data_IF_676174967333
#
_entry.id   IF_676174967333
#
_cell.length_a   1.000
_cell.length_b   1.000
_cell.length_c   1.000
_cell.angle_alpha   90.00
_cell.angle_beta   90.00
_cell.angle_gamma   90.00
#
_symmetry.space_group_name_H-M   'P 1'
#
loop_
_entity.id
_entity.type
_entity.pdbx_description
1 polymer ?
#
# COMPACT_ATOMS: atom_id res chain seq x y z
N UNK A 1 -21.79 -2.36 -13.70
CA UNK A 1 -20.63 -1.21 -14.58
C UNK A 1 -19.92 -0.91 -13.52
N UNK A 2 -20.00 -1.14 -12.00
CA UNK A 2 -19.01 -0.61 -11.72
C UNK A 2 -17.70 -1.52 -10.68
N UNK A 3 -18.45 -3.00 -11.29
CA UNK A 3 -17.77 -4.25 -10.50
C UNK A 3 -16.79 -5.15 -11.78
N UNK A 4 -16.37 -4.52 -12.76
CA UNK A 4 -15.69 -4.89 -13.90
C UNK A 4 -14.38 -4.37 -14.09
N UNK A 5 -14.11 -3.14 -13.21
CA UNK A 5 -12.64 -2.52 -13.28
C UNK A 5 -11.51 -2.69 -12.17
N UNK A 6 -12.51 -2.94 -11.02
CA UNK A 6 -11.37 -3.29 -9.43
C UNK A 6 -11.62 -4.81 -9.37
N UNK A 7 -9.91 -5.15 -9.33
CA UNK A 7 -9.61 -6.44 -8.59
C UNK A 7 -9.76 -6.40 -7.30
N UNK A 8 -9.70 -5.43 -6.52
CA UNK A 8 -10.12 -5.58 -4.84
C UNK A 8 -11.23 -4.28 -4.85
N UNK A 9 -12.15 -5.10 -3.76
CA UNK A 9 -13.19 -3.84 -3.15
C UNK A 9 -12.63 -4.19 -1.51
N UNK A 10 -12.75 -2.82 -0.80
CA UNK A 10 -12.33 -2.30 0.40
C UNK A 10 -14.05 -2.27 1.33
N UNK A 11 -14.06 -3.08 2.36
CA UNK A 11 -15.47 -2.65 2.85
C UNK A 11 -14.86 -2.01 4.45
N UNK A 12 -14.73 -0.63 5.11
CA UNK A 12 -14.26 -0.62 6.30
C UNK A 12 -15.69 0.17 6.95
N UNK A 13 -15.82 -0.05 8.16
CA UNK A 13 -16.24 1.26 9.07
C UNK A 13 -15.46 2.81 8.91
N UNK A 14 -16.61 3.95 9.21
CA UNK A 14 -15.67 4.94 9.64
C UNK A 14 -15.07 4.87 11.06
N UNK A 15 -15.14 4.30 11.70
CA UNK A 15 -14.37 4.00 12.93
C UNK A 15 -13.00 3.65 12.93
N UNK A 16 -12.54 2.92 12.02
CA UNK A 16 -11.26 2.36 11.69
C UNK A 16 -10.53 2.99 10.59
N UNK A 17 -9.34 3.06 10.90
CA UNK A 17 -8.37 3.66 10.20
C UNK A 17 -7.51 2.49 9.22
N UNK A 18 -7.33 2.92 8.33
CA UNK A 18 -6.40 1.92 7.60
C UNK A 18 -5.22 2.47 6.83
N UNK A 19 -4.29 1.50 7.31
CA UNK A 19 -2.75 1.90 6.59
C UNK A 19 -2.49 1.86 5.07
N UNK A 20 -2.45 2.51 4.32
CA UNK A 20 -2.44 2.58 2.72
C UNK A 20 -1.27 1.70 2.95
N UNK A 21 0.11 1.68 3.31
CA UNK A 21 0.78 1.15 2.94
C UNK A 21 0.95 -0.17 2.78
N UNK A 22 0.72 -0.52 4.15
CA UNK A 22 0.84 -1.98 3.96
C UNK A 22 -0.77 -2.66 3.59
N UNK A 23 -1.69 -1.87 3.48
CA UNK A 23 -2.41 -2.60 2.57
C UNK A 23 -1.63 -2.69 0.81
N UNK A 24 -1.65 -1.19 0.37
CA UNK A 24 -0.91 -1.89 -1.05
C UNK A 24 0.15 -2.96 -1.11
N UNK A 25 1.02 -2.99 -0.09
CA UNK A 25 2.26 -4.23 -0.23
C UNK A 25 0.75 -5.69 0.18
N UNK A 26 0.34 -5.87 0.72
CA UNK A 26 -1.03 -6.80 0.94
C UNK A 26 -1.23 -7.32 -0.53
N UNK A 27 -2.01 -6.58 -1.09
CA UNK A 27 -2.95 -6.68 -2.04
C UNK A 27 -1.94 -6.87 -3.37
N UNK A 28 -0.92 -6.19 -3.53
CA UNK A 28 0.08 -6.65 -4.92
C UNK A 28 0.69 -7.78 -4.39
N UNK A 29 0.63 -8.46 -3.36
CA UNK A 29 1.36 -10.08 -3.01
C UNK A 29 0.47 -10.94 -3.11
N UNK A 30 -0.88 -10.67 -3.01
CA UNK A 30 -1.74 -11.90 -3.84
C UNK A 30 -2.40 -11.49 -5.05
N UNK A 31 -3.67 -12.85 -5.23
CA UNK A 31 -3.87 -13.30 -6.45
C UNK A 31 -5.48 -13.26 -5.83
N UNK A 32 -6.45 -12.34 -6.90
CA UNK A 32 -7.53 -11.38 -7.04
C UNK A 32 -8.50 -12.66 -7.85
N UNK A 33 -7.82 -13.51 -8.86
CA UNK A 33 -8.63 -14.27 -9.45
C UNK A 33 -9.63 -15.48 -9.05
N UNK A 34 -9.24 -15.59 -7.04
CA UNK A 34 -9.92 -16.88 -6.71
C UNK A 34 -10.89 -15.86 -5.19
N UNK A 35 -12.32 -16.36 -5.53
CA UNK A 35 -13.47 -15.64 -4.58
C UNK A 35 -12.53 -16.12 -3.11
N UNK A 36 -12.38 -14.74 -2.46
CA UNK A 36 -11.84 -14.52 -0.98
C UNK A 36 -12.67 -13.42 -0.59
N UNK A 37 -12.77 -13.91 0.98
CA UNK A 37 -12.81 -12.41 2.44
C UNK A 37 -11.96 -12.61 3.07
N UNK A 38 -10.89 -11.73 3.08
CA UNK A 38 -9.63 -11.54 3.81
C UNK A 38 -10.37 -10.53 5.13
N UNK A 39 -9.78 -10.57 5.93
CA UNK A 39 -9.99 -9.79 7.34
C UNK A 39 -9.96 -10.50 8.44
N UNK A 40 -10.53 -9.81 9.45
CA UNK A 40 -10.03 -10.60 10.60
C UNK A 40 -11.37 -11.80 11.00
N UNK A 41 -11.08 -12.88 11.05
CA UNK A 41 -12.09 -13.60 11.64
C UNK A 41 -12.28 -13.79 13.11
N UNK A 42 -13.74 -14.31 13.07
CA UNK A 42 -14.90 -13.75 14.36
C UNK A 42 -14.19 -15.35 15.06
N UNK A 43 -14.31 -15.01 16.51
CA UNK A 43 -13.46 -15.80 17.49
C UNK A 43 -14.82 -17.10 17.31
N UNK A 44 -15.84 -16.99 17.45
CA UNK A 44 -16.43 -17.95 17.68
C UNK A 44 -16.91 -19.16 16.49
N UNK A 45 -16.07 -19.07 15.67
CA UNK A 45 -15.96 -20.37 14.96
C UNK A 45 -16.53 -20.25 13.64
N UNK A 46 -17.68 -18.72 13.55
CA UNK A 46 -18.61 -18.93 12.70
C UNK A 46 -17.84 -18.79 10.98
N UNK A 47 -16.57 -18.21 11.27
CA UNK A 47 -15.89 -18.00 9.61
C UNK A 47 -16.40 -16.57 9.17
N UNK A 48 -17.49 -15.55 10.14
CA UNK A 48 -17.30 -14.11 10.18
C UNK A 48 -16.13 -13.22 10.15
N UNK A 49 -16.48 -12.58 9.28
CA UNK A 49 -15.44 -11.30 8.82
C UNK A 49 -16.00 -10.45 10.11
N UNK A 50 -14.62 -9.72 11.14
CA UNK A 50 -15.47 -8.57 12.04
C UNK A 50 -15.07 -7.40 10.69
N UNK A 51 -16.33 -7.08 10.97
CA UNK A 51 -16.28 -5.58 10.33
C UNK A 51 -15.50 -4.44 10.76
N UNK A 52 -15.09 -4.26 11.94
CA UNK A 52 -13.99 -3.24 12.65
C UNK A 52 -13.11 -3.28 12.07
N UNK A 53 -12.53 -4.86 12.13
CA UNK A 53 -11.11 -4.69 11.32
C UNK A 53 -10.61 -4.17 9.83
N UNK A 54 -12.00 -3.67 9.00
CA UNK A 54 -11.90 -4.30 7.41
C UNK A 54 -11.85 -5.19 7.11
N UNK A 55 -12.63 -5.33 5.79
CA UNK A 55 -12.60 -6.74 5.14
C UNK A 55 -12.24 -6.41 3.65
N UNK A 56 -11.62 -7.14 2.91
CA UNK A 56 -11.13 -7.27 1.94
C UNK A 56 -11.84 -8.33 0.84
N UNK A 57 -12.76 -7.76 -0.14
CA UNK A 57 -12.95 -9.31 -1.07
C UNK A 57 -12.02 -8.51 -2.61
N UNK A 58 -12.04 -10.14 -3.30
CA UNK A 58 -11.56 -9.86 -4.68
C UNK A 58 -12.71 -10.19 -5.17
N UNK A 59 -12.38 -9.23 -6.52
CA UNK A 59 -13.79 -8.98 -7.74
C UNK A 59 -14.42 -10.23 -7.44
N UNK A 60 -14.27 -11.25 -7.64
CA UNK A 60 -15.25 -12.14 -7.95
C UNK A 60 -16.21 -12.90 -6.67
N UNK A 61 -15.83 -12.22 -5.60
CA UNK A 61 -16.56 -12.38 -3.97
C UNK A 61 -17.65 -11.29 -3.81
N UNK A 62 -17.03 -10.02 -4.45
CA UNK A 62 -17.78 -8.67 -4.83
C UNK A 62 -19.10 -9.29 -5.49
N UNK A 63 -18.73 -9.69 -6.71
CA UNK A 63 -19.58 -10.17 -7.84
C UNK A 63 -21.26 -10.97 -7.38
N UNK A 64 -20.69 -12.17 -6.28
CA UNK A 64 -21.17 -12.93 -5.62
C UNK A 64 -22.05 -12.19 -4.73
N UNK A 65 -21.91 -11.12 -3.82
CA UNK A 65 -22.35 -10.29 -2.58
C UNK A 65 -23.40 -9.39 -3.28
N UNK A 66 -23.30 -8.92 -4.72
CA UNK A 66 -24.08 -7.94 -5.35
C UNK A 66 -25.32 -9.01 -6.55
N UNK A 67 -24.66 -10.17 -6.90
CA UNK A 67 -26.04 -11.57 -7.31
C UNK A 67 -27.27 -11.83 -6.37
N UNK A 68 -26.52 -11.93 -5.19
CA UNK A 68 -26.81 -12.48 -3.78
C UNK A 68 -27.82 -11.16 -2.72
N UNK A 69 -27.31 -10.02 -3.12
CA UNK A 69 -28.17 -9.14 -2.30
C UNK A 69 -29.24 -9.13 -1.69
N UNK A 70 -30.15 -9.47 -2.37
CA UNK A 70 -31.89 -9.93 -1.67
C UNK A 70 -31.68 -10.88 -0.48
N UNK A 71 -30.68 -11.76 -0.78
CA UNK A 71 -30.93 -12.79 0.51
C UNK A 71 -30.32 -12.03 2.23
N UNK A 72 -29.43 -11.04 1.21
CA UNK A 72 -29.29 -9.91 3.02
C UNK A 72 -30.61 -9.33 3.90
N UNK A 73 -31.27 -8.69 2.94
CA UNK A 73 -32.66 -8.27 3.30
C UNK A 73 -33.76 -8.95 4.52
N UNK A 74 -33.63 -10.37 4.23
CA UNK A 74 -33.87 -11.56 5.46
C UNK A 74 -33.18 -11.11 6.40
N UNK A 75 -32.20 -10.49 6.83
CA UNK A 75 -31.53 -9.97 7.40
C UNK A 75 -31.53 -8.99 8.72
N UNK A 76 -31.84 -7.63 7.65
CA UNK A 76 -31.77 -6.49 7.89
C UNK A 76 -33.39 -6.24 8.92
N UNK A 77 -34.08 -7.36 9.32
CA UNK A 77 -35.45 -7.08 10.33
C UNK A 77 -34.87 -8.22 11.22
N UNK A 78 -33.56 -8.34 11.48
CA UNK A 78 -33.32 -9.14 12.68
C UNK A 78 -33.27 -7.62 13.99
N UNK A 79 -33.39 -8.65 15.26
CA UNK A 79 -33.28 -7.76 16.40
C UNK A 79 -30.91 -7.74 16.43
N UNK A 80 -30.67 -8.16 15.79
CA UNK A 80 -29.12 -8.17 15.99
C UNK A 80 -28.68 -6.56 15.89
N UNK A 81 -27.84 -6.19 16.25
CA UNK A 81 -27.39 -4.73 15.89
C UNK A 81 -26.59 -4.22 14.57
N UNK A 82 -26.73 -3.50 13.84
CA UNK A 82 -26.63 -3.67 12.30
C UNK A 82 -25.25 -4.23 11.97
N UNK A 83 -24.29 -3.78 12.59
CA UNK A 83 -22.81 -4.75 12.01
C UNK A 83 -22.88 -5.69 11.88
N UNK A 84 -23.63 -6.53 13.41
CA UNK A 84 -23.42 -8.55 13.03
C UNK A 84 -24.58 -9.01 11.97
N UNK A 85 -25.75 -8.21 11.40
CA UNK A 85 -26.01 -8.16 10.60
C UNK A 85 -25.53 -8.48 9.11
N UNK A 86 -24.77 -6.98 9.24
CA UNK A 86 -23.73 -7.03 8.01
C UNK A 86 -22.67 -7.99 7.71
N UNK A 87 -22.13 -8.24 8.79
CA UNK A 87 -21.50 -9.88 8.37
C UNK A 87 -21.88 -11.00 8.78
N UNK A 88 -23.15 -11.11 8.91
CA UNK A 88 -24.05 -12.47 8.91
C UNK A 88 -24.51 -12.20 7.00
N UNK A 89 -24.14 -11.09 6.73
CA UNK A 89 -24.64 -10.62 5.14
C UNK A 89 -23.69 -11.62 4.06
N UNK A 90 -22.66 -10.92 5.00
CA UNK A 90 -21.85 -10.88 3.90
C UNK A 90 -21.44 -12.34 3.71
N UNK A 91 -21.23 -13.40 4.75
CA UNK A 91 -21.10 -14.70 5.01
C UNK A 91 -21.92 -15.53 3.79
N UNK A 92 -23.49 -15.04 4.18
CA UNK A 92 -24.46 -15.69 3.29
C UNK A 92 -24.65 -15.49 2.25
N UNK A 93 -24.41 -14.36 1.71
CA UNK A 93 -24.30 -13.75 0.15
C UNK A 93 -23.03 -14.25 -1.01
N UNK A 94 -21.77 -14.13 0.12
CA UNK A 94 -21.01 -14.56 -0.32
C UNK A 94 -20.27 -16.70 -0.54
N UNK A 95 -20.93 -17.25 0.44
CA UNK A 95 -20.39 -18.24 1.08
C UNK A 95 -19.42 -18.50 1.21
N UNK A 96 -18.51 -17.63 1.50
CA UNK A 96 -16.85 -17.72 2.23
C UNK A 96 -16.69 -17.75 3.62
N UNK A 97 -16.10 -18.42 4.09
CA UNK A 97 -15.03 -17.58 5.13
C UNK A 97 -14.31 -17.48 5.16
N UNK A 98 -14.20 -16.53 6.04
CA UNK A 98 -13.39 -15.08 6.44
C UNK A 98 -12.05 -15.64 6.95
N UNK A 99 -10.72 -15.10 6.12
CA UNK A 99 -9.48 -15.55 6.30
C UNK A 99 -8.33 -13.88 6.78
N UNK A 100 -7.62 -14.68 7.69
CA UNK A 100 -6.91 -13.41 8.25
C UNK A 100 -5.70 -13.67 7.75
N UNK A 101 -5.17 -15.04 7.16
CA UNK A 101 -3.88 -15.17 6.77
C UNK A 101 -4.62 -15.70 4.89
N UNK A 102 -3.89 -15.29 4.07
CA UNK A 102 -4.05 -15.65 2.71
C UNK A 102 -2.88 -15.94 1.56
N UNK A 103 -2.48 -16.99 0.96
CA UNK A 103 -1.42 -17.03 -0.03
C UNK A 103 0.06 -16.74 0.93
N UNK A 104 0.11 -17.06 2.17
CA UNK A 104 1.86 -16.72 3.27
C UNK A 104 1.79 -15.14 3.41
N UNK A 105 0.84 -14.38 3.34
CA UNK A 105 0.25 -12.74 3.94
C UNK A 105 -0.75 -13.28 5.00
N UNK A 106 -0.30 -12.05 5.99
CA UNK A 106 -1.12 -12.22 7.28
C UNK A 106 -1.79 -10.35 7.14
N UNK A 107 -3.17 -10.75 7.44
CA UNK A 107 -4.06 -9.42 7.32
C UNK A 107 -3.64 -8.76 8.93
N UNK A 108 -2.42 -8.21 8.88
CA UNK A 108 -2.73 -7.95 10.40
C UNK A 108 -3.33 -6.56 11.39
N UNK A 109 -4.14 -6.98 12.03
CA UNK A 109 -4.76 -5.84 12.98
C UNK A 109 -4.48 -5.22 14.62
N UNK A 110 -4.42 -4.58 14.52
CA UNK A 110 -3.90 -3.76 15.56
C UNK A 110 -5.24 -3.52 16.16
N UNK A 111 -5.75 -3.89 17.32
CA UNK A 111 -6.70 -3.76 17.76
C UNK A 111 -6.73 -2.92 19.44
N UNK A 112 -7.45 -1.91 20.05
CA UNK A 112 -7.72 -0.79 20.64
C UNK A 112 -8.23 -1.18 21.72
N UNK A 113 -7.80 -1.63 23.02
CA UNK A 113 -8.52 -1.90 23.56
C UNK A 113 -8.81 -0.27 24.62
N UNK A 114 -10.23 -0.84 25.31
CA UNK A 114 -10.57 0.50 26.36
C UNK A 114 -11.17 1.70 25.41
N UNK A 115 -10.87 2.78 26.16
CA UNK A 115 -11.57 4.19 25.93
C UNK A 115 -10.13 4.91 25.46
N UNK A 116 -8.78 3.77 25.13
CA UNK A 116 -7.60 4.85 24.69
C UNK A 116 -7.72 5.49 23.42
N UNK A 117 -7.52 6.59 23.41
CA UNK A 117 -7.12 7.54 21.66
C UNK A 117 -6.10 7.31 21.43
N UNK A 118 -5.89 7.17 20.46
CA UNK A 118 -4.98 6.48 19.21
C UNK A 118 -3.90 7.53 19.62
N UNK A 119 -4.20 9.03 19.41
CA UNK A 119 -3.31 10.33 19.58
C UNK A 119 -2.61 10.62 20.88
N UNK A 120 -2.90 9.69 22.26
CA UNK A 120 -2.05 10.20 23.47
C UNK A 120 -1.42 8.47 23.49
N UNK A 121 -1.78 7.53 22.81
CA UNK A 121 -1.03 6.07 22.96
C UNK A 121 -0.24 5.55 21.86
N UNK A 122 -0.17 6.34 20.84
CA UNK A 122 0.65 5.98 19.51
C UNK A 122 2.37 5.95 20.30
N UNK A 123 2.84 6.60 20.84
CA UNK A 123 4.19 6.77 21.58
C UNK A 123 4.64 5.99 22.03
N UNK A 124 3.42 4.76 22.99
CA UNK A 124 3.78 3.41 23.38
C UNK A 124 3.38 2.51 21.98
N UNK A 125 3.07 2.32 21.54
CA UNK A 125 2.50 1.67 20.21
C UNK A 125 3.45 1.49 19.43
N UNK A 126 4.11 2.55 18.93
CA UNK A 126 5.48 2.80 17.95
C UNK A 126 6.48 1.60 18.12
N UNK A 127 6.96 1.57 19.31
CA UNK A 127 7.39 0.02 20.09
C UNK A 127 7.00 -1.36 19.56
N UNK A 128 5.97 -1.59 19.59
CA UNK A 128 5.54 -2.76 18.87
C UNK A 128 5.50 -3.05 17.33
N UNK A 129 6.54 -3.63 16.55
CA UNK A 129 6.79 -4.04 15.40
C UNK A 129 5.23 -4.59 14.40
N UNK A 130 4.45 -5.49 15.51
CA UNK A 130 3.19 -5.45 15.09
C UNK A 130 2.43 -4.14 14.88
N UNK A 131 2.30 -3.30 15.18
CA UNK A 131 1.56 -2.21 15.21
C UNK A 131 2.18 -1.56 13.91
N UNK A 132 3.76 -1.07 13.78
CA UNK A 132 3.76 -0.78 12.16
C UNK A 132 3.57 -1.14 11.55
N UNK A 133 3.69 -3.04 11.40
CA UNK A 133 3.41 -3.37 10.03
C UNK A 133 1.50 -4.04 10.26
N UNK A 134 0.48 -3.11 10.92
CA UNK A 134 -0.86 -3.33 11.06
C UNK A 134 -1.21 -2.33 9.64
N UNK A 135 -2.13 -3.19 9.09
CA UNK A 135 -3.58 -2.54 7.57
C UNK A 135 -4.16 -1.81 8.44
N UNK A 136 -5.07 -2.37 9.15
CA UNK A 136 -6.23 -1.86 10.01
C UNK A 136 -5.86 -2.01 11.68
N UNK A 137 -6.26 -0.09 11.94
CA UNK A 137 -6.10 -0.23 13.34
C UNK A 137 -7.07 0.00 13.40
N UNK A 138 -8.00 -0.64 14.67
CA UNK A 138 -9.93 -0.41 15.09
C UNK A 138 -9.83 0.78 16.19
N UNK A 139 -11.14 1.52 15.76
CA UNK A 139 -11.99 1.79 17.34
C UNK A 139 -10.83 3.38 17.03
N UNK A 140 -11.70 4.45 15.63
CA UNK A 140 -11.47 5.60 15.62
C UNK A 140 -12.29 6.45 16.83
N UNK A 141 -11.76 7.29 17.59
CA UNK A 141 -12.65 8.00 18.36
C UNK A 141 -12.82 9.32 18.05
N UNK A 142 -11.93 10.00 17.19
CA UNK A 142 -11.67 10.95 16.71
C UNK A 142 -10.89 11.72 15.50
N UNK A 143 -11.40 12.63 14.79
CA UNK A 143 -10.40 12.96 13.44
C UNK A 143 -9.20 13.31 14.02
N UNK A 144 -8.74 13.98 15.44
CA UNK A 144 -7.34 14.08 15.51
C UNK A 144 -6.38 12.37 15.37
N UNK A 145 -7.61 11.25 16.22
CA UNK A 145 -6.87 10.00 16.21
C UNK A 145 -6.10 9.91 14.51
N UNK A 146 -7.06 9.91 13.84
CA UNK A 146 -7.12 9.32 12.25
C UNK A 146 -5.80 10.30 11.46
N UNK A 147 -5.46 11.79 12.06
CA UNK A 147 -4.30 12.19 11.65
C UNK A 147 -3.08 11.93 12.47
N UNK A 148 -3.16 11.73 13.44
CA UNK A 148 -1.84 11.32 14.25
C UNK A 148 -1.01 9.44 14.02
N UNK A 149 -2.30 9.07 13.46
CA UNK A 149 -2.51 7.54 13.11
C UNK A 149 -1.33 7.36 11.86
N UNK A 150 -1.89 8.78 11.11
CA UNK A 150 -1.46 8.63 9.26
C UNK A 150 -0.54 9.53 9.35
N UNK A 151 0.46 10.43 10.47
CA UNK A 151 1.62 11.36 10.31
C UNK A 151 2.41 10.48 10.90
N UNK A 152 2.14 9.07 12.00
CA UNK A 152 3.09 8.15 12.12
C UNK A 152 3.48 7.49 11.02
N UNK A 153 2.12 6.48 10.49
CA UNK A 153 2.57 5.66 9.20
C UNK A 153 3.45 6.28 8.27
N UNK A 154 3.03 7.46 7.94
CA UNK A 154 4.02 7.76 6.82
C UNK A 154 5.43 8.21 7.58
N UNK A 155 5.84 8.84 8.54
CA UNK A 155 6.98 8.84 9.72
C UNK A 155 7.76 7.38 9.07
N UNK A 156 7.16 6.17 9.66
CA UNK A 156 7.28 4.93 9.44
C UNK A 156 7.68 4.48 7.93
N UNK A 157 7.09 4.57 6.51
CA UNK A 157 7.20 4.31 5.64
C UNK A 157 8.49 5.53 4.72
N UNK A 158 8.27 6.94 5.51
CA UNK A 158 9.24 7.33 4.80
C UNK A 158 11.03 6.98 5.20
N UNK A 159 11.17 6.57 6.85
CA UNK A 159 11.95 6.15 7.87
C UNK A 159 12.14 4.51 6.49
N UNK A 160 11.55 3.71 6.37
CA UNK A 160 11.92 2.61 4.96
C UNK A 160 12.52 3.13 4.07
N UNK A 161 11.80 3.91 3.37
CA UNK A 161 12.15 4.38 2.09
C UNK A 161 13.70 4.94 2.06
N UNK A 162 13.86 6.06 3.09
CA UNK A 162 15.88 6.20 3.20
C UNK A 162 16.73 4.92 3.72
N UNK A 163 15.55 4.24 4.40
CA UNK A 163 16.75 2.58 4.51
C UNK A 163 17.30 2.34 3.34
N UNK A 164 16.36 1.75 2.34
CA UNK A 164 16.49 1.54 1.31
C UNK A 164 17.48 2.51 0.60
N UNK A 165 17.15 3.91 0.44
CA UNK A 165 18.18 4.49 -0.75
C UNK A 165 19.88 4.43 -0.44
N UNK A 166 19.47 4.39 1.30
CA UNK A 166 20.74 4.13 1.83
C UNK A 166 21.53 2.62 1.74
N UNK A 167 20.56 2.07 1.68
CA UNK A 167 21.80 0.23 1.40
C UNK A 167 21.65 -0.08 0.09
N UNK A 168 20.91 1.07 -1.30
CA UNK A 168 21.06 1.21 -2.67
C UNK A 168 22.50 1.81 -2.72
N UNK A 169 22.67 3.20 -2.06
CA UNK A 169 24.31 3.78 -2.41
C UNK A 169 25.49 3.16 -1.81
N UNK A 170 25.11 2.39 -1.44
CA UNK A 170 26.68 1.20 -0.34
C UNK A 170 26.31 0.43 -1.66
N UNK A 171 25.63 -0.69 -2.09
CA UNK A 171 25.54 -1.55 -3.37
C UNK A 171 26.31 -0.89 -4.17
N UNK A 172 25.94 0.49 -4.89
CA UNK A 172 26.85 1.03 -5.67
C UNK A 172 27.50 1.49 -5.52
N UNK A 173 27.73 1.75 -4.53
CA UNK A 173 29.22 2.56 -3.96
C UNK A 173 30.49 0.88 -3.94
N UNK A 174 30.09 -0.35 -3.75
CA UNK A 174 30.73 -1.64 -4.02
C UNK A 174 30.54 -1.70 -5.61
N UNK A 175 30.02 -1.68 -6.19
CA UNK A 175 30.20 -2.12 -7.95
C UNK A 175 30.90 -1.50 -8.50
N UNK A 176 30.70 0.20 -8.23
CA UNK A 176 31.79 1.30 -8.80
C UNK A 176 33.77 1.05 -8.43
N UNK A 177 33.57 0.22 -6.87
CA UNK A 177 34.66 -0.32 -7.15
C UNK A 177 35.78 -1.65 -8.09
N UNK A 178 34.51 -2.62 -8.32
CA UNK A 178 35.16 -3.56 -9.49
C UNK A 178 35.54 -2.80 -10.84
N UNK A 179 34.88 -1.85 -11.19
CA UNK A 179 35.73 -1.45 -12.02
C UNK A 179 36.90 -0.63 -11.68
N UNK A 180 38.17 -1.38 -12.68
CA UNK A 180 39.15 -0.55 -12.01
C UNK A 180 39.84 0.82 -12.56
N UNK A 181 38.62 1.06 -13.22
CA UNK A 181 38.81 2.58 -14.23
C UNK A 181 38.35 3.81 -13.54
N UNK A 182 37.35 3.34 -12.54
CA UNK A 182 36.59 4.35 -11.96
C UNK A 182 35.32 4.36 -12.93
N UNK A 183 34.43 5.18 -12.90
CA UNK A 183 33.81 5.43 -13.87
C UNK A 183 33.82 6.47 -14.94
N UNK A 184 34.21 5.76 -16.01
CA UNK A 184 34.66 5.95 -17.43
C UNK A 184 33.61 6.66 -17.89
N UNK A 185 33.68 7.80 -17.96
CA UNK A 185 32.97 8.45 -19.35
C UNK A 185 32.53 7.34 -20.69
N UNK A 186 31.74 7.04 -21.24
CA UNK A 186 32.08 6.42 -22.33
C UNK A 186 32.86 6.94 -23.00
N UNK A 187 33.83 6.23 -23.90
CA UNK A 187 34.32 6.30 -24.46
C UNK A 187 34.26 7.63 -25.58
N UNK A 188 33.27 7.59 -26.10
CA UNK A 188 33.02 8.23 -27.23
C UNK A 188 32.52 9.87 -27.10
N UNK A 189 31.73 9.78 -25.80
CA UNK A 189 31.49 11.08 -25.25
C UNK A 189 32.47 12.39 -24.95
N UNK A 190 32.78 13.34 -24.94
CA UNK A 190 33.69 14.12 -24.31
C UNK A 190 33.36 14.16 -22.92
N UNK A 191 34.51 14.17 -22.20
CA UNK A 191 34.19 14.62 -20.44
C UNK A 191 33.81 15.86 -20.55
N UNK A 192 32.97 16.04 -19.15
CA UNK A 192 32.19 16.99 -19.15
C UNK A 192 33.24 18.56 -18.65
N UNK A 193 33.25 19.34 -19.36
CA UNK A 193 34.42 20.34 -18.87
C UNK A 193 33.86 21.21 -17.63
N UNK A 194 34.44 20.84 -16.86
CA UNK A 194 33.95 22.09 -15.94
C UNK A 194 34.79 23.51 -16.15
N UNK A 195 33.86 24.49 -15.98
CA UNK A 195 34.38 25.76 -16.62
C UNK A 195 35.12 26.37 -15.41
N UNK A 196 36.06 26.84 -15.83
CA UNK A 196 37.29 27.22 -14.30
C UNK A 196 36.96 28.37 -13.77
N UNK A 197 35.40 29.23 -14.20
CA UNK A 197 35.10 29.73 -13.24
C UNK A 197 34.10 30.34 -13.97
N UNK A 198 32.90 30.76 -12.56
CA UNK A 198 31.50 31.04 -12.86
C UNK A 198 31.08 31.95 -13.91
N UNK A 199 31.61 32.23 -14.81
CA UNK A 199 31.40 33.38 -15.67
C UNK A 199 31.44 32.28 -17.02
N UNK A 200 32.42 31.60 -17.33
CA UNK A 200 32.20 30.61 -18.50
C UNK A 200 31.65 29.41 -18.29
N UNK A 201 30.25 29.90 -17.86
CA UNK A 201 29.10 28.89 -18.10
C UNK A 201 28.53 29.51 -19.50
N UNK A 202 28.85 28.24 -20.59
CA UNK A 202 28.37 28.69 -21.71
C UNK A 202 26.53 27.67 -21.50
N UNK A 203 25.67 28.62 -22.34
CA UNK A 203 24.26 27.89 -22.36
C UNK A 203 24.25 26.67 -22.66
N UNK A 204 24.02 26.12 -21.35
CA UNK A 204 23.68 24.74 -21.71
C UNK A 204 23.02 23.93 -23.04
N UNK A 205 23.55 23.62 -24.19
CA UNK A 205 22.83 22.85 -25.04
C UNK A 205 22.86 21.22 -24.63
N UNK A 206 21.46 21.28 -24.53
CA UNK A 206 21.00 19.15 -24.52
C UNK A 206 21.07 18.82 -25.73
N UNK A 207 22.00 17.69 -25.90
CA UNK A 207 22.33 16.77 -27.36
C UNK A 207 21.87 15.60 -26.77
N UNK A 208 21.17 14.78 -27.57
CA UNK A 208 20.86 13.51 -27.26
C UNK A 208 21.45 12.76 -28.59
N UNK A 209 22.13 11.90 -28.85
CA UNK A 209 22.61 10.81 -29.40
C UNK A 209 20.82 10.08 -29.59
N UNK A 210 20.04 10.08 -30.96
CA UNK A 210 19.04 9.16 -31.38
C UNK A 210 20.07 8.19 -32.19
N UNK A 211 19.53 6.97 -31.39
CA UNK A 211 20.04 5.45 -32.05
C UNK A 211 19.38 4.95 -32.62
N UNK A 212 17.97 6.04 -33.46
CA UNK A 212 17.20 5.12 -34.70
C UNK A 212 17.74 5.32 -36.03
N UNK A 213 18.79 6.06 -36.25
CA UNK A 213 19.02 5.97 -37.62
C UNK A 213 20.47 5.53 -37.75
N UNK A 214 20.81 4.71 -38.64
CA UNK A 214 21.88 4.00 -38.85
C UNK A 214 22.83 5.12 -39.95
N UNK A 215 22.94 6.10 -39.50
CA UNK A 215 24.15 7.55 -39.48
C UNK A 215 24.37 8.24 -38.11
N UNK A 216 24.91 8.24 -37.59
CA UNK A 216 25.41 9.07 -36.25
C UNK A 216 25.08 10.35 -36.28
N UNK A 217 23.64 11.17 -36.14
CA UNK A 217 23.92 12.59 -36.52
C UNK A 217 23.07 13.00 -35.17
N UNK A 218 24.36 13.45 -34.64
CA UNK A 218 23.71 14.61 -33.31
C UNK A 218 22.56 16.04 -33.41
N UNK A 219 22.12 15.58 -32.77
CA UNK A 219 20.37 16.06 -33.03
C UNK A 219 20.65 17.73 -31.94
N UNK A 220 21.47 18.52 -31.96
CA UNK A 220 21.31 19.53 -30.90
C UNK A 220 19.90 20.47 -30.91
N UNK A 221 19.19 20.27 -29.91
CA UNK A 221 17.81 21.30 -30.05
C UNK A 221 18.57 22.19 -29.19
N UNK A 222 18.05 23.59 -29.33
CA UNK A 222 17.79 25.01 -28.69
C UNK A 222 17.18 24.60 -27.76
N UNK A 223 16.79 25.23 -26.66
CA UNK A 223 15.14 25.63 -25.67
C UNK A 223 15.35 27.14 -26.31
N UNK A 224 14.13 27.39 -27.01
CA UNK A 224 13.61 29.18 -26.34
C UNK A 224 13.25 29.66 -25.02
#
# INVERSE_FOLDING_TARGET
>A
TFHENFDWFLLVRDSTYINPFELNRFINSINWNQPVLIGQPTEDGSGRCILDAGVVLSNPAMQKLIQQRHACNLLASGADADQLAFEKCLQLATNLSCFSEYQGQVYNVWHVDGTQTAHDAIDKWRAHETFNRSIAVTKLLSEADASALHDHFISVEVARVDAEIAAMEVELAELQKDTDEGPTWPAAVPAYSKPPNRYQLVEHRLCFTDTSREEDAVVCRTKA
#
